data_IF_986785270929
#
_entry.id   IF_986785270929
#
_cell.length_a   1.000
_cell.length_b   1.000
_cell.length_c   1.000
_cell.angle_alpha   90.00
_cell.angle_beta   90.00
_cell.angle_gamma   90.00
#
_symmetry.space_group_name_H-M   'P 1'
#
loop_
_entity.id
_entity.type
_entity.pdbx_description
1 polymer ?
#
# COMPACT_ATOMS: atom_id res chain seq x y z
N UNK A 1 -51.50 23.39 -46.42
CA UNK A 1 -51.74 23.17 -45.24
C UNK A 1 -52.56 22.39 -45.13
N UNK A 2 -52.62 21.53 -44.26
CA UNK A 2 -53.35 20.17 -43.77
C UNK A 2 -52.97 19.12 -44.09
N UNK A 3 -52.08 18.56 -43.29
CA UNK A 3 -51.88 16.70 -43.34
C UNK A 3 -52.99 15.67 -43.30
N UNK A 4 -52.83 14.92 -43.62
CA UNK A 4 -53.05 13.27 -42.32
C UNK A 4 -52.81 12.32 -43.40
N UNK A 5 -51.46 11.67 -42.46
CA UNK A 5 -51.71 10.24 -42.80
C UNK A 5 -52.36 9.07 -41.93
N UNK A 6 -52.41 7.82 -42.60
CA UNK A 6 -52.55 6.41 -41.58
C UNK A 6 -53.33 5.43 -42.09
N UNK A 7 -53.30 4.70 -41.99
CA UNK A 7 -52.41 3.33 -41.64
C UNK A 7 -52.51 2.30 -41.96
N UNK A 8 -51.64 1.29 -42.51
CA UNK A 8 -52.12 -0.18 -41.91
C UNK A 8 -51.85 -1.16 -41.62
N UNK A 9 -52.52 -2.10 -40.87
CA UNK A 9 -51.93 -2.93 -39.84
C UNK A 9 -51.83 -4.27 -40.81
N UNK A 10 -50.48 -4.94 -39.79
CA UNK A 10 -50.04 -6.07 -40.63
C UNK A 10 -49.56 -6.94 -38.51
N UNK A 11 -50.21 -8.44 -38.92
CA UNK A 11 -50.44 -9.02 -37.99
C UNK A 11 -49.22 -9.52 -36.98
N UNK A 12 -49.18 -9.83 -36.41
CA UNK A 12 -48.33 -10.40 -35.33
C UNK A 12 -48.42 -12.16 -35.33
N UNK A 13 -47.30 -12.68 -35.56
CA UNK A 13 -47.29 -14.08 -35.46
C UNK A 13 -46.30 -14.18 -34.03
N UNK A 14 -47.60 -14.84 -33.03
CA UNK A 14 -46.74 -14.88 -31.83
C UNK A 14 -45.55 -16.19 -31.82
N UNK A 15 -44.34 -15.45 -31.56
CA UNK A 15 -43.27 -17.48 -31.34
C UNK A 15 -42.72 -17.19 -30.24
N UNK A 16 -43.06 -18.43 -29.31
CA UNK A 16 -43.11 -18.98 -28.21
C UNK A 16 -40.94 -18.84 -28.17
N UNK A 17 -40.14 -17.95 -28.17
CA UNK A 17 -38.91 -17.96 -27.88
C UNK A 17 -39.12 -18.04 -26.52
N UNK A 18 -38.38 -19.19 -26.09
CA UNK A 18 -37.66 -18.98 -24.86
C UNK A 18 -36.36 -17.59 -24.58
N UNK A 19 -36.93 -16.81 -23.89
CA UNK A 19 -35.65 -16.15 -23.26
C UNK A 19 -35.13 -16.84 -22.16
N UNK A 20 -34.22 -17.30 -22.78
CA UNK A 20 -32.58 -18.23 -21.73
C UNK A 20 -31.63 -16.56 -21.08
N UNK A 21 -32.25 -16.02 -20.22
CA UNK A 21 -31.65 -15.03 -19.52
C UNK A 21 -30.06 -15.61 -18.77
N UNK A 22 -29.20 -15.20 -19.86
CA UNK A 22 -28.25 -15.58 -18.97
C UNK A 22 -28.04 -15.63 -17.40
N UNK A 23 -27.85 -15.94 -16.59
CA UNK A 23 -27.71 -16.06 -15.01
C UNK A 23 -26.38 -15.15 -14.75
N UNK A 24 -26.46 -13.57 -15.08
CA UNK A 24 -24.89 -13.31 -14.84
C UNK A 24 -25.27 -13.15 -12.78
N UNK A 25 -24.19 -14.50 -12.75
CA UNK A 25 -24.10 -14.31 -10.98
C UNK A 25 -23.05 -13.17 -11.07
N UNK A 26 -23.33 -12.12 -10.54
CA UNK A 26 -22.64 -10.67 -10.01
C UNK A 26 -21.42 -11.65 -8.54
N UNK A 27 -20.50 -11.84 -9.30
CA UNK A 27 -19.52 -11.95 -7.98
C UNK A 27 -20.35 -11.62 -6.40
N UNK A 28 -20.07 -11.61 -5.38
CA UNK A 28 -20.67 -11.01 -4.61
C UNK A 28 -19.03 -10.18 -4.11
N UNK A 29 -19.40 -8.89 -4.01
CA UNK A 29 -17.65 -8.22 -3.17
C UNK A 29 -17.47 -8.62 -2.01
N UNK A 30 -16.01 -8.58 -2.32
CA UNK A 30 -15.54 -9.60 -0.90
C UNK A 30 -15.88 -8.47 -0.26
N UNK A 31 -16.62 -8.52 0.95
CA UNK A 31 -16.44 -7.39 2.41
C UNK A 31 -15.45 -8.27 3.36
N UNK A 32 -15.13 -7.65 4.24
CA UNK A 32 -14.37 -7.49 5.32
C UNK A 32 -15.41 -9.06 6.44
N UNK A 33 -16.57 -8.74 6.12
CA UNK A 33 -17.31 -9.94 6.79
C UNK A 33 -17.49 -11.18 6.20
N UNK A 34 -16.72 -11.45 5.09
CA UNK A 34 -16.61 -12.34 4.02
C UNK A 34 -15.34 -12.91 3.62
N UNK A 35 -14.67 -13.24 4.54
CA UNK A 35 -13.25 -13.27 4.39
C UNK A 35 -13.38 -15.37 3.99
N UNK A 36 -13.11 -15.67 2.97
CA UNK A 36 -13.08 -17.33 2.88
C UNK A 36 -11.92 -17.83 2.91
N UNK A 37 -10.71 -17.58 3.80
CA UNK A 37 -9.39 -17.48 3.44
C UNK A 37 -8.85 -16.89 4.90
N UNK A 38 -8.96 -17.94 6.00
CA UNK A 38 -9.04 -17.60 7.31
C UNK A 38 -7.38 -18.18 7.72
N UNK A 39 -7.22 -19.58 7.04
CA UNK A 39 -6.08 -20.18 7.33
C UNK A 39 -5.18 -20.22 6.04
N UNK A 40 -4.19 -19.39 6.37
CA UNK A 40 -2.70 -19.27 5.16
C UNK A 40 -2.72 -20.95 5.20
N UNK A 41 -2.27 -20.80 3.50
CA UNK A 41 -1.87 -22.09 2.94
C UNK A 41 -0.39 -22.61 3.26
N UNK A 42 -0.44 -23.63 4.28
CA UNK A 42 1.08 -23.58 4.60
C UNK A 42 1.78 -25.26 3.82
N UNK A 43 0.91 -25.75 3.54
CA UNK A 43 1.12 -26.86 2.74
C UNK A 43 1.94 -27.03 1.28
N UNK A 44 2.38 -27.89 0.48
CA UNK A 44 3.23 -27.19 -0.45
C UNK A 44 2.29 -27.12 -1.44
N UNK A 45 2.84 -26.05 -2.32
CA UNK A 45 2.40 -25.56 -3.49
C UNK A 45 2.03 -26.51 -4.73
N UNK A 46 1.01 -26.54 -5.84
CA UNK A 46 1.29 -27.77 -6.31
C UNK A 46 2.03 -27.08 -7.63
N UNK A 47 2.78 -27.47 -8.12
CA UNK A 47 3.74 -27.92 -9.39
C UNK A 47 2.77 -27.00 -10.75
N UNK A 48 1.83 -27.55 -10.83
CA UNK A 48 0.86 -27.35 -11.83
C UNK A 48 0.12 -26.25 -11.48
N UNK A 49 0.05 -25.34 -10.36
CA UNK A 49 -0.76 -24.05 -9.92
C UNK A 49 -2.11 -24.79 -9.28
N UNK A 50 -2.58 -23.25 -8.85
CA UNK A 50 -3.85 -23.53 -8.39
C UNK A 50 -5.33 -23.09 -9.46
N UNK A 51 -6.25 -23.16 -9.32
CA UNK A 51 -7.21 -22.22 -10.16
C UNK A 51 -8.07 -21.85 -9.00
N UNK A 52 -8.11 -20.72 -9.22
CA UNK A 52 -9.40 -19.47 -8.81
C UNK A 52 -10.21 -19.07 -9.97
N UNK A 53 -11.74 -18.92 -9.91
CA UNK A 53 -12.20 -17.89 -10.37
C UNK A 53 -11.94 -18.75 -12.28
N UNK A 54 -11.93 -19.90 -12.34
CA UNK A 54 -11.37 -20.08 -13.94
C UNK A 54 -9.96 -19.51 -14.39
N UNK A 55 -9.22 -19.20 -13.84
CA UNK A 55 -7.77 -18.87 -13.78
C UNK A 55 -6.84 -19.60 -12.64
N UNK A 56 -5.83 -20.19 -13.52
CA UNK A 56 -4.49 -21.00 -13.40
C UNK A 56 -3.47 -19.97 -12.66
N UNK A 57 -3.39 -19.91 -11.20
CA UNK A 57 -2.55 -19.24 -10.83
C UNK A 57 -0.85 -20.68 -10.92
N UNK A 58 0.00 -19.87 -10.92
CA UNK A 58 0.83 -20.79 -10.95
C UNK A 58 2.11 -19.76 -9.76
N UNK A 59 2.78 -20.50 -9.00
CA UNK A 59 3.99 -19.95 -8.17
C UNK A 59 5.33 -20.33 -8.71
N UNK A 60 6.03 -19.17 -9.21
CA UNK A 60 7.33 -19.35 -10.46
C UNK A 60 8.51 -19.05 -9.17
N UNK A 61 8.46 -19.31 -7.63
CA UNK A 61 9.18 -18.77 -7.08
C UNK A 61 10.13 -17.49 -6.66
N UNK A 62 11.14 -17.17 -6.38
CA UNK A 62 11.75 -16.17 -6.22
C UNK A 62 12.14 -15.54 -8.22
N UNK A 63 11.75 -14.85 -8.22
CA UNK A 63 11.87 -14.18 -9.66
C UNK A 63 12.87 -12.81 -9.47
N UNK A 64 13.12 -12.55 -8.61
CA UNK A 64 13.83 -10.98 -8.67
C UNK A 64 14.24 -10.49 -7.09
N UNK A 65 15.24 -10.19 -7.08
CA UNK A 65 15.62 -9.00 -6.17
C UNK A 65 16.36 -7.78 -6.32
N UNK A 66 16.13 -7.05 -5.42
CA UNK A 66 16.46 -5.56 -5.33
C UNK A 66 17.49 -5.21 -4.00
N UNK A 67 18.33 -4.32 -4.15
CA UNK A 67 19.20 -3.76 -3.02
C UNK A 67 18.76 -1.81 -3.14
N UNK A 68 18.78 -2.13 -1.67
CA UNK A 68 19.03 -0.54 -1.12
C UNK A 68 20.51 -0.59 -0.31
N UNK A 69 21.17 0.28 -0.24
CA UNK A 69 22.37 0.03 0.56
C UNK A 69 21.63 0.54 1.89
N UNK A 70 22.52 -0.01 3.20
CA UNK A 70 21.91 0.22 4.18
C UNK A 70 22.43 1.37 4.88
N UNK A 71 23.42 2.07 4.17
CA UNK A 71 23.94 3.37 4.34
C UNK A 71 23.68 4.78 3.50
N UNK A 72 22.22 4.38 3.34
CA UNK A 72 21.66 4.93 2.13
C UNK A 72 20.93 6.41 2.98
N UNK A 73 20.83 7.46 2.76
CA UNK A 73 20.56 8.72 3.31
C UNK A 73 19.22 9.38 2.62
N UNK A 74 18.38 9.73 3.07
CA UNK A 74 17.32 10.99 2.52
C UNK A 74 18.14 12.56 2.35
N UNK A 75 18.44 12.52 1.37
CA UNK A 75 19.16 14.08 0.98
C UNK A 75 18.30 14.94 1.28
N UNK A 76 16.77 15.06 1.19
CA UNK A 76 16.42 16.02 2.26
C UNK A 76 16.06 16.33 3.52
N UNK A 77 16.51 15.17 4.23
CA UNK A 77 16.15 15.23 5.94
C UNK A 77 17.37 14.97 6.72
N UNK A 78 18.42 14.52 6.07
CA UNK A 78 19.57 13.78 6.38
C UNK A 78 19.55 12.62 7.28
N UNK A 79 18.89 11.49 7.46
CA UNK A 79 18.65 10.78 8.21
C UNK A 79 18.37 9.95 7.17
N UNK A 80 18.94 8.18 7.80
CA UNK A 80 18.96 7.29 6.66
C UNK A 80 17.56 6.52 6.41
N UNK A 81 17.62 5.82 5.60
CA UNK A 81 16.08 5.47 5.00
C UNK A 81 15.50 4.30 5.83
N UNK A 82 16.07 3.64 6.88
CA UNK A 82 15.46 3.22 8.01
C UNK A 82 15.27 1.50 7.45
N UNK A 83 15.11 0.61 8.40
CA UNK A 83 14.73 -0.73 7.78
C UNK A 83 12.92 -0.60 7.75
N UNK A 84 12.42 -1.63 6.61
CA UNK A 84 11.48 -1.71 6.18
C UNK A 84 10.66 -2.57 6.61
N UNK A 85 9.32 -2.06 7.79
CA UNK A 85 8.37 -3.36 8.06
C UNK A 85 6.93 -3.24 7.38
N UNK A 86 6.72 -2.44 6.62
CA UNK A 86 5.51 -2.47 5.22
C UNK A 86 5.87 -2.14 4.04
N UNK A 87 5.58 -2.78 3.18
CA UNK A 87 5.48 -2.40 1.56
C UNK A 87 4.26 -2.35 1.18
N UNK A 88 3.71 -1.23 0.02
CA UNK A 88 3.02 -0.71 -0.45
C UNK A 88 3.49 -0.59 -1.91
N UNK A 89 2.46 -1.53 -3.16
CA UNK A 89 2.80 -0.44 -4.36
C UNK A 89 1.79 -0.11 -5.02
N UNK A 90 2.54 1.16 -5.50
CA UNK A 90 1.34 2.06 -6.40
C UNK A 90 1.80 2.42 -7.78
N UNK A 91 0.56 2.61 -8.54
CA UNK A 91 1.48 2.90 -10.24
C UNK A 91 1.80 2.20 -11.13
N UNK A 92 1.33 0.86 -10.48
CA UNK A 92 1.94 -0.29 -10.91
C UNK A 92 1.39 -0.33 -12.56
N UNK A 93 2.51 -0.99 -13.42
CA UNK A 93 2.14 -1.18 -14.50
C UNK A 93 3.07 -2.04 -15.28
N UNK A 94 2.57 -2.79 -16.45
CA UNK A 94 3.54 -4.02 -16.80
C UNK A 94 4.05 -3.14 -18.15
N UNK A 95 5.02 -3.43 -18.57
CA UNK A 95 5.44 -2.82 -19.70
C UNK A 95 5.42 -3.56 -20.81
N UNK A 96 5.63 -3.55 -22.47
CA UNK A 96 5.50 -3.89 -23.60
C UNK A 96 6.95 -5.36 -23.67
N UNK A 97 7.68 -5.18 -22.91
CA UNK A 97 9.05 -5.78 -22.93
C UNK A 97 8.87 -6.69 -21.73
N UNK A 98 7.99 -6.97 -20.96
CA UNK A 98 7.51 -7.70 -19.98
C UNK A 98 8.44 -7.46 -18.56
N UNK A 99 9.07 -6.31 -18.94
CA UNK A 99 8.83 -5.97 -17.17
C UNK A 99 7.61 -5.29 -16.71
N UNK A 100 8.05 -4.42 -15.26
CA UNK A 100 7.01 -3.73 -14.42
C UNK A 100 7.79 -3.26 -14.12
N UNK A 101 7.14 -1.70 -13.48
CA UNK A 101 7.24 -0.52 -13.14
C UNK A 101 6.39 0.18 -12.14
N UNK A 102 6.56 0.97 -11.20
CA UNK A 102 6.03 2.00 -10.12
C UNK A 102 6.66 2.30 -8.63
N UNK A 103 5.80 1.91 -7.79
CA UNK A 103 6.53 2.70 -7.15
C UNK A 103 6.23 1.61 -5.62
N UNK A 104 7.53 1.47 -4.87
CA UNK A 104 7.14 1.15 -3.30
C UNK A 104 7.29 1.99 -2.59
N UNK A 105 6.37 2.03 -1.76
CA UNK A 105 5.91 2.65 -1.01
C UNK A 105 6.37 1.81 0.62
N UNK A 106 7.29 2.15 1.34
CA UNK A 106 7.80 1.55 1.87
C UNK A 106 7.70 2.29 3.32
N UNK A 107 7.10 1.82 4.26
CA UNK A 107 6.98 2.55 5.47
C UNK A 107 8.22 1.83 6.50
N UNK A 108 8.58 2.48 7.01
CA UNK A 108 9.90 2.60 7.80
C UNK A 108 9.73 1.47 9.33
N UNK A 109 10.28 0.60 9.87
CA UNK A 109 10.11 1.03 11.23
C UNK A 109 10.90 2.24 12.04
N UNK A 110 10.36 1.91 13.63
CA UNK A 110 10.93 3.36 14.06
C UNK A 110 12.36 3.46 14.73
N UNK A 111 13.27 1.87 14.66
CA UNK A 111 14.53 1.74 14.56
C UNK A 111 14.90 0.64 15.87
N UNK A 112 16.13 0.58 15.99
CA UNK A 112 16.64 -0.05 17.52
C UNK A 112 16.13 0.45 18.67
N UNK A 113 15.40 -0.10 19.29
CA UNK A 113 14.72 0.37 20.91
C UNK A 113 15.08 -0.66 22.05
N UNK A 114 16.21 -0.89 22.64
CA UNK A 114 16.73 -1.74 23.58
C UNK A 114 17.67 -1.31 24.41
N UNK A 115 17.62 -2.30 25.83
CA UNK A 115 18.66 -1.48 26.66
C UNK A 115 18.42 -0.18 27.10
N UNK A 116 19.62 0.80 26.90
CA UNK A 116 19.34 2.10 26.43
C UNK A 116 19.37 3.03 25.51
N UNK A 117 19.76 2.39 24.65
CA UNK A 117 19.25 2.88 22.95
C UNK A 117 18.31 2.76 22.27
N UNK A 118 17.80 4.26 21.81
CA UNK A 118 16.12 4.06 21.39
C UNK A 118 16.66 5.14 19.88
N UNK A 119 16.09 5.12 18.56
CA UNK A 119 16.08 5.44 17.83
C UNK A 119 14.90 6.82 17.62
N UNK A 120 15.05 7.81 17.73
CA UNK A 120 13.90 8.62 17.87
C UNK A 120 13.68 9.03 15.85
N UNK A 121 13.69 8.12 15.49
CA UNK A 121 13.31 8.14 13.88
C UNK A 121 11.62 8.72 13.72
N UNK A 122 11.47 9.43 12.77
CA UNK A 122 10.24 10.16 12.83
C UNK A 122 9.12 8.98 11.47
N UNK A 123 7.88 8.73 11.93
CA UNK A 123 7.21 7.83 10.93
C UNK A 123 7.15 8.49 9.34
N UNK A 124 7.51 7.77 8.57
CA UNK A 124 7.24 7.99 6.89
C UNK A 124 7.30 7.15 6.26
N UNK A 125 6.66 7.69 4.95
CA UNK A 125 6.65 6.85 4.23
C UNK A 125 7.87 7.35 2.75
N UNK A 126 8.91 6.14 2.68
CA UNK A 126 9.72 6.16 1.74
C UNK A 126 9.43 5.74 0.03
N UNK A 127 9.45 6.75 -0.86
CA UNK A 127 8.90 5.87 -2.37
C UNK A 127 10.02 5.85 -2.61
N UNK A 128 10.01 4.54 -3.67
CA UNK A 128 11.63 4.16 -4.41
C UNK A 128 10.54 4.15 -5.70
N UNK A 129 10.87 4.88 -6.68
CA UNK A 129 10.95 4.36 -8.10
C UNK A 129 11.30 2.79 -8.44
N UNK A 130 10.70 1.85 -8.78
CA UNK A 130 10.86 0.43 -9.60
C UNK A 130 10.91 0.19 -10.83
N UNK A 131 12.00 -0.54 -11.35
CA UNK A 131 12.07 -1.42 -12.64
C UNK A 131 12.35 -2.92 -12.15
N UNK A 132 11.48 -3.63 -12.08
CA UNK A 132 11.45 -5.33 -12.34
C UNK A 132 11.12 -5.94 -13.39
N UNK A 133 12.41 -6.06 -13.80
CA UNK A 133 12.82 -7.59 -14.87
C UNK A 133 12.66 -8.88 -13.76
N UNK A 134 11.48 -9.53 -14.50
CA UNK A 134 11.77 -11.52 -13.64
C UNK A 134 12.97 -11.47 -14.23
N UNK A 135 13.38 -13.05 -13.64
CA UNK A 135 14.36 -13.69 -13.73
C UNK A 135 13.72 -14.98 -14.55
N UNK A 136 13.90 -15.37 -15.32
CA UNK A 136 13.06 -16.16 -16.13
C UNK A 136 13.41 -17.64 -16.75
N UNK A 137 14.69 -17.35 -16.51
CA UNK A 137 15.79 -18.38 -16.95
C UNK A 137 16.18 -19.24 -15.59
N UNK A 138 16.14 -20.84 -16.40
CA UNK A 138 16.42 -21.79 -15.77
C UNK A 138 17.74 -21.87 -14.74
N UNK A 139 18.53 -21.16 -15.80
CA UNK A 139 19.78 -21.27 -14.86
C UNK A 139 19.91 -20.54 -13.61
N UNK A 140 20.72 -21.33 -12.52
CA UNK A 140 21.02 -20.41 -11.07
C UNK A 140 21.91 -19.49 -11.49
N UNK A 141 21.35 -18.29 -10.53
CA UNK A 141 21.78 -16.81 -10.53
C UNK A 141 22.16 -16.18 -9.36
N UNK A 142 23.33 -15.47 -8.73
CA UNK A 142 23.73 -15.13 -7.95
C UNK A 142 23.05 -13.46 -8.00
N UNK A 143 22.82 -13.09 -8.79
CA UNK A 143 22.91 -11.25 -9.16
C UNK A 143 21.58 -11.17 -8.66
N UNK A 144 22.11 -9.87 -7.99
CA UNK A 144 20.66 -9.32 -7.00
C UNK A 144 20.10 -7.64 -7.85
N UNK A 145 19.81 -8.10 -9.19
CA UNK A 145 19.92 -6.59 -10.16
C UNK A 145 18.14 -7.05 -10.70
N UNK A 146 17.90 -7.56 -10.31
CA UNK A 146 16.09 -7.86 -11.00
C UNK A 146 15.32 -6.69 -10.94
N UNK A 147 15.71 -6.06 -9.60
CA UNK A 147 14.55 -4.69 -9.24
C UNK A 147 15.49 -4.08 -9.50
N UNK A 148 15.45 -2.91 -10.05
CA UNK A 148 16.30 -1.43 -9.94
C UNK A 148 15.34 -0.74 -9.49
N UNK A 149 16.13 0.03 -8.00
CA UNK A 149 15.33 0.81 -7.43
C UNK A 149 15.94 2.20 -7.58
N UNK A 150 15.06 3.29 -7.66
CA UNK A 150 15.88 4.91 -7.45
C UNK A 150 14.84 5.07 -6.07
N UNK A 151 15.66 5.81 -5.15
CA UNK A 151 14.61 6.72 -4.10
C UNK A 151 14.34 7.88 -4.82
N UNK A 152 13.14 8.39 -4.51
CA UNK A 152 12.29 9.71 -4.95
C UNK A 152 11.95 10.57 -4.37
N UNK A 153 11.85 10.16 -2.66
CA UNK A 153 11.82 10.89 -1.41
C UNK A 153 11.49 10.37 -0.42
N UNK A 154 11.21 11.10 0.62
CA UNK A 154 9.85 10.70 1.76
C UNK A 154 9.33 11.73 2.12
N UNK A 155 8.18 10.93 2.60
CA UNK A 155 7.00 11.85 3.41
C UNK A 155 6.82 11.71 4.98
N UNK A 156 7.69 12.63 5.76
CA UNK A 156 7.26 12.21 7.15
C UNK A 156 6.02 12.94 7.53
N UNK A 157 5.55 11.97 8.81
CA UNK A 157 3.99 12.14 9.23
C UNK A 157 4.60 13.25 10.30
N UNK A 158 3.52 14.39 10.05
CA UNK A 158 3.91 15.27 10.66
C UNK A 158 1.98 15.42 11.51
N UNK A 159 1.90 16.84 12.26
CA UNK A 159 0.68 16.38 12.59
C UNK A 159 0.95 17.96 13.79
N UNK A 160 -0.22 18.84 13.88
CA UNK A 160 -0.06 20.21 14.28
C UNK A 160 -0.11 20.58 15.78
N UNK A 161 1.23 20.73 16.51
CA UNK A 161 0.88 21.26 18.25
C UNK A 161 1.48 22.91 18.20
N UNK A 162 0.26 23.46 18.82
CA UNK A 162 1.10 24.69 19.29
C UNK A 162 0.82 25.45 18.71
N UNK A 163 0.40 25.43 17.30
CA UNK A 163 0.19 25.89 15.97
C UNK A 163 1.38 26.27 15.01
N UNK A 164 2.39 24.92 15.37
CA UNK A 164 3.56 24.48 14.71
C UNK A 164 3.45 22.71 14.25
N UNK A 165 3.68 22.96 12.88
CA UNK A 165 3.95 21.82 12.22
C UNK A 165 5.59 21.21 13.03
N UNK A 166 4.66 19.60 13.57
CA UNK A 166 5.53 18.47 14.36
C UNK A 166 6.00 17.82 13.17
N UNK A 167 7.13 16.74 13.33
CA UNK A 167 7.58 15.40 13.15
C UNK A 167 6.57 14.87 14.53
N UNK A 168 6.56 13.35 13.94
CA UNK A 168 6.33 12.06 15.14
C UNK A 168 7.47 11.77 15.41
N UNK A 169 7.31 10.87 16.70
CA UNK A 169 9.15 10.80 17.30
C UNK A 169 8.73 8.86 16.96
N UNK A 170 9.94 8.38 17.00
CA UNK A 170 10.30 6.66 17.07
C UNK A 170 10.74 6.53 18.75
N UNK A 171 10.15 7.54 19.63
CA UNK A 171 10.87 7.35 21.11
C UNK A 171 9.65 6.81 21.94
N UNK A 172 9.80 5.66 23.13
CA UNK A 172 8.92 5.27 23.57
C UNK A 172 7.40 6.39 24.37
N UNK A 173 6.48 5.91 24.07
CA UNK A 173 5.65 6.26 25.02
C UNK A 173 6.12 6.34 26.55
N UNK A 174 6.00 7.05 27.27
CA UNK A 174 6.32 7.61 28.52
C UNK A 174 5.62 8.66 29.21
N UNK A 175 5.17 9.83 28.61
CA UNK A 175 3.97 10.35 29.08
C UNK A 175 2.49 9.92 30.01
N UNK A 176 2.23 10.52 31.14
CA UNK A 176 0.76 9.88 31.22
C UNK A 176 -0.62 9.70 30.39
N UNK A 177 -0.97 8.64 30.99
CA UNK A 177 -2.05 8.64 30.02
C UNK A 177 -2.86 9.55 29.63
N UNK A 178 -3.17 11.13 30.73
CA UNK A 178 -3.98 12.12 30.90
C UNK A 178 -3.23 13.53 29.31
N UNK A 179 -2.04 12.81 28.41
CA UNK A 179 -1.96 14.02 27.60
C UNK A 179 -2.46 13.64 26.38
N UNK A 180 -3.29 14.97 26.47
CA UNK A 180 -3.78 14.55 24.84
C UNK A 180 -3.85 15.55 23.68
N UNK A 181 -3.55 15.04 22.21
CA UNK A 181 -3.55 16.11 21.07
C UNK A 181 -4.91 15.46 21.05
N UNK A 182 -5.06 16.66 19.92
CA UNK A 182 -6.73 16.81 19.73
C UNK A 182 -7.55 16.93 19.93
N UNK A 183 -7.61 17.09 21.67
CA UNK A 183 -9.02 16.84 22.10
C UNK A 183 -9.07 15.23 22.38
N UNK A 184 -8.09 14.52 22.02
CA UNK A 184 -7.86 13.18 22.42
C UNK A 184 -6.64 12.53 23.09
N UNK A 185 -6.92 11.75 24.11
CA UNK A 185 -5.49 10.49 24.66
C UNK A 185 -4.59 10.13 23.33
N UNK A 186 -3.63 10.51 23.66
CA UNK A 186 -2.59 9.86 22.39
C UNK A 186 -1.32 9.43 23.01
N UNK A 187 -0.57 9.04 22.67
CA UNK A 187 0.97 8.04 22.97
C UNK A 187 1.70 9.32 22.66
N UNK A 188 2.44 9.83 23.54
CA UNK A 188 3.27 10.58 23.39
C UNK A 188 4.78 10.60 24.48
N UNK A 189 5.68 10.61 24.08
CA UNK A 189 7.31 10.81 24.78
C UNK A 189 6.62 11.60 25.79
N UNK A 190 7.72 11.55 27.21
CA UNK A 190 7.50 12.44 28.17
C UNK A 190 8.62 13.50 27.89
N UNK A 191 8.42 14.68 28.22
CA UNK A 191 9.26 15.80 28.25
C UNK A 191 9.91 16.38 26.64
N UNK A 192 11.02 17.14 26.81
CA UNK A 192 11.09 18.05 25.25
C UNK A 192 11.92 16.75 24.62
N UNK A 193 11.44 16.89 22.99
CA UNK A 193 12.32 16.40 21.88
C UNK A 193 12.72 17.04 20.86
N UNK A 194 13.66 16.80 20.09
CA UNK A 194 14.64 17.86 19.20
C UNK A 194 14.33 16.95 17.72
N UNK A 195 13.47 17.37 16.60
CA UNK A 195 13.47 16.59 15.36
C UNK A 195 13.71 17.14 14.43
N UNK A 196 14.70 17.53 13.70
CA UNK A 196 14.41 18.48 12.80
C UNK A 196 14.53 20.22 13.13
N UNK A 197 15.68 20.00 13.70
CA UNK A 197 15.93 21.51 14.15
C UNK A 197 14.49 22.09 14.82
N UNK A 198 13.21 21.09 15.37
CA UNK A 198 11.89 21.68 16.23
C UNK A 198 12.27 20.86 17.44
N UNK A 199 12.03 21.66 18.55
CA UNK A 199 11.63 21.00 19.97
C UNK A 199 10.29 21.47 20.44
N UNK A 200 10.26 20.32 20.67
CA UNK A 200 8.65 20.10 21.37
C UNK A 200 8.89 19.47 22.76
N UNK A 201 7.71 19.77 23.86
CA UNK A 201 7.46 18.89 25.02
C UNK A 201 5.77 17.70 24.05
N UNK A 202 5.97 16.65 24.68
CA UNK A 202 4.77 15.60 24.67
C UNK A 202 4.67 15.14 23.14
N UNK A 203 5.79 14.84 22.82
CA UNK A 203 5.99 14.78 21.16
C UNK A 203 4.96 13.00 20.95
N UNK A 204 4.31 13.50 19.70
CA UNK A 204 3.48 11.88 19.50
C UNK A 204 4.31 11.04 18.57
N UNK A 205 4.25 10.28 19.46
CA UNK A 205 4.88 8.91 19.19
C UNK A 205 4.41 8.01 18.11
N UNK A 206 5.30 7.01 17.06
CA UNK A 206 4.40 6.38 16.01
C UNK A 206 5.80 4.70 16.09
N UNK A 207 4.86 3.91 16.29
CA UNK A 207 5.59 2.36 16.28
C UNK A 207 4.63 2.15 14.96
N UNK A 208 5.13 2.23 14.06
CA UNK A 208 4.15 1.86 12.31
C UNK A 208 4.98 0.74 11.63
N UNK A 209 3.66 -0.33 12.11
CA UNK A 209 4.07 -1.92 11.37
C UNK A 209 3.20 -2.18 10.03
N UNK A 210 2.18 -1.25 9.76
CA UNK A 210 1.23 -1.27 8.76
C UNK A 210 1.09 -0.24 8.00
N UNK A 211 1.23 0.00 6.63
CA UNK A 211 0.34 1.10 5.57
C UNK A 211 -0.11 0.10 4.69
N UNK A 212 -1.44 0.61 4.60
CA UNK A 212 -1.80 0.62 3.56
C UNK A 212 -2.81 1.37 2.65
N UNK A 213 -2.78 1.33 1.48
CA UNK A 213 -3.47 2.58 0.71
C UNK A 213 -4.57 2.03 0.50
N UNK A 214 -5.49 2.80 0.83
CA UNK A 214 -7.22 2.61 0.89
C UNK A 214 -7.82 3.04 -0.77
N UNK A 215 -8.08 1.95 -2.10
CA UNK A 215 -8.66 2.21 -2.88
C UNK A 215 -10.14 3.26 -2.82
N UNK A 216 -9.97 3.96 -3.62
CA UNK A 216 -11.07 5.26 -3.71
C UNK A 216 -12.41 4.66 -3.92
N UNK A 217 -13.26 4.84 -2.33
CA UNK A 217 -14.44 4.48 -3.03
C UNK A 217 -15.12 5.22 -3.59
N UNK A 218 -16.19 4.98 -4.47
CA UNK A 218 -17.20 5.53 -5.05
C UNK A 218 -17.78 6.65 -3.99
N UNK A 219 -17.05 8.33 -4.93
CA UNK A 219 -18.05 9.71 -3.47
C UNK A 219 -16.60 9.89 -3.22
N UNK A 220 -14.98 9.68 -3.40
CA UNK A 220 -14.26 10.64 -2.28
C UNK A 220 -13.65 12.03 -3.30
N UNK A 221 -14.26 13.20 -3.12
CA UNK A 221 -13.36 13.93 -3.72
C UNK A 221 -12.16 14.47 -2.73
N UNK A 222 -11.40 14.81 -3.75
CA UNK A 222 -9.89 15.35 -2.47
C UNK A 222 -10.24 16.70 -3.26
N UNK A 223 -10.32 17.37 -1.58
CA UNK A 223 -9.93 18.80 -2.16
C UNK A 223 -8.14 19.22 -2.21
N UNK A 224 -7.67 19.73 -3.07
CA UNK A 224 -5.89 19.74 -3.06
C UNK A 224 -5.06 19.92 -1.94
#
# INVERSE_FOLDING_TARGET
>A
MRLHATRFYSRMLAATGMLVLPLTVLATPYTSANRDVLTPNTGQWPLGGVQLGGTRFINLGLQGVGRVAANSIDPSSGESLGSISDMQISSWTRNANGSYSGVFNFLPDRGYNSGSTYSNYAARINNFDFVFTPYTSSATTTAQNQIAMTFAGSTRFTYVQDGNAVVTTGLLASAPPNVSLFGQPVPVTAGETTNAGVTVANRLTFDAEGLIFRLKGPGSNSVP
#
